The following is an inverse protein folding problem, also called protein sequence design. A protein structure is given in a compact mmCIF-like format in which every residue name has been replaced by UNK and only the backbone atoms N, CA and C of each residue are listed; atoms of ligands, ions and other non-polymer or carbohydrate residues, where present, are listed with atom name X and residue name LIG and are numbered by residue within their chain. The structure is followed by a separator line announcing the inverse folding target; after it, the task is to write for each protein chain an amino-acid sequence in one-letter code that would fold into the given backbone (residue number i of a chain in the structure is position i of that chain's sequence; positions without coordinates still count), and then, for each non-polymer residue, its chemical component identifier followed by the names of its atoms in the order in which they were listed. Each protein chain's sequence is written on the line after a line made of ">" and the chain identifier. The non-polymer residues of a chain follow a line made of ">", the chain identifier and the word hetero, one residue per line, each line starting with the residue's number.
data_IF_816568502544
#
_entry.id   IF_816568502544
#
_cell.length_a   1.000
_cell.length_b   1.000
_cell.length_c   1.000
_cell.angle_alpha   90.00
_cell.angle_beta   90.00
_cell.angle_gamma   90.00
#
_symmetry.space_group_name_H-M   'P 1'
#
loop_
_entity.id
_entity.type
_entity.pdbx_description
1 polymer ?
#
# COMPACT_ATOMS: atom_id res chain seq x y z
N UNK A 1 -8.62 -12.26 -8.96
CA UNK A 1 -7.42 -12.60 -8.84
C UNK A 1 -8.12 -14.61 -9.03
N UNK A 2 -7.87 -14.70 -9.74
CA UNK A 2 -7.99 -16.66 -10.05
C UNK A 2 -8.08 -17.32 -8.71
N UNK A 3 -8.80 -18.12 -8.01
CA UNK A 3 -9.01 -18.91 -6.29
C UNK A 3 -7.22 -19.47 -6.76
N UNK A 4 -7.07 -20.25 -5.42
CA UNK A 4 -5.78 -21.35 -5.24
C UNK A 4 -6.07 -22.13 -6.04
N UNK A 5 -7.01 -22.96 -5.83
CA UNK A 5 -7.59 -23.97 -6.86
C UNK A 5 -7.05 -23.75 -8.43
N UNK A 6 -7.94 -22.51 -9.06
CA UNK A 6 -7.61 -22.36 -10.34
C UNK A 6 -5.98 -22.00 -10.79
N UNK A 7 -5.36 -21.69 -10.01
CA UNK A 7 -4.05 -21.15 -9.79
C UNK A 7 -2.94 -22.38 -9.94
N UNK A 8 -3.19 -23.64 -8.96
CA UNK A 8 -3.02 -24.71 -8.85
C UNK A 8 -3.71 -25.83 -10.26
N UNK A 9 -4.22 -25.79 -10.42
CA UNK A 9 -4.91 -26.45 -12.07
C UNK A 9 -4.41 -25.70 -13.27
N UNK A 10 -3.57 -24.72 -13.04
CA UNK A 10 -2.88 -24.13 -14.40
C UNK A 10 -1.57 -24.78 -14.16
N UNK A 11 -0.93 -24.76 -12.98
CA UNK A 11 0.32 -25.70 -13.81
C UNK A 11 0.70 -26.55 -14.32
N UNK A 12 2.24 -27.18 -14.46
CA UNK A 12 2.13 -28.28 -15.45
C UNK A 12 1.83 -29.58 -14.98
N UNK A 13 2.30 -29.52 -13.24
CA UNK A 13 2.35 -30.76 -12.86
C UNK A 13 0.29 -31.12 -12.37
N UNK A 14 -0.26 -30.66 -12.82
CA UNK A 14 -1.84 -30.75 -12.53
C UNK A 14 -2.48 -30.59 -14.02
N UNK A 15 -2.28 -31.53 -14.81
CA UNK A 15 -2.80 -31.64 -16.07
C UNK A 15 -4.35 -33.12 -15.47
N UNK A 16 -4.64 -32.96 -16.21
CA UNK A 16 -6.17 -33.46 -16.43
C UNK A 16 -5.98 -35.09 -15.95
N UNK A 17 -5.03 -35.73 -16.37
CA UNK A 17 -4.97 -37.11 -16.83
C UNK A 17 -4.32 -37.36 -15.36
N UNK A 18 -3.40 -36.32 -14.91
CA UNK A 18 -2.17 -36.53 -13.30
C UNK A 18 -3.34 -36.03 -12.08
N UNK A 19 -4.36 -35.58 -12.27
CA UNK A 19 -5.46 -35.44 -10.79
C UNK A 19 -5.86 -36.49 -10.54
N UNK A 20 -6.20 -37.68 -10.69
CA UNK A 20 -6.88 -38.73 -9.82
C UNK A 20 -5.57 -39.04 -9.31
N UNK A 21 -4.32 -39.24 -9.75
CA UNK A 21 -3.37 -39.45 -8.87
C UNK A 21 -2.63 -38.83 -8.17
N UNK A 22 -2.94 -37.31 -8.03
CA UNK A 22 -2.76 -36.74 -7.32
C UNK A 22 -3.50 -36.19 -5.98
N UNK A 23 -4.41 -36.69 -5.98
CA UNK A 23 -5.72 -36.29 -5.17
C UNK A 23 -5.88 -38.12 -4.33
N UNK A 24 -5.79 -38.92 -5.15
CA UNK A 24 -5.69 -40.30 -4.55
C UNK A 24 -4.46 -40.37 -3.18
N UNK A 25 -4.67 -41.38 -2.43
CA UNK A 25 -4.17 -41.99 -1.28
C UNK A 25 -3.27 -42.07 -1.70
N UNK A 26 -1.99 -41.69 -2.38
CA UNK A 26 -0.68 -42.52 -3.29
C UNK A 26 0.16 -42.30 -1.95
N UNK A 27 0.33 -42.47 -0.63
CA UNK A 27 1.10 -42.83 0.12
C UNK A 27 1.26 -44.00 0.35
N UNK A 28 -0.15 -44.79 0.26
CA UNK A 28 0.07 -46.33 0.20
C UNK A 28 1.05 -47.04 -0.71
N UNK A 29 1.35 -46.56 -1.87
CA UNK A 29 2.21 -47.10 -3.06
C UNK A 29 3.82 -46.83 -2.85
N UNK A 30 4.12 -45.87 -1.59
CA UNK A 30 5.73 -45.93 -1.00
C UNK A 30 6.39 -46.60 -1.71
N UNK A 31 5.88 -48.00 -1.37
CA UNK A 31 6.80 -49.32 -1.27
C UNK A 31 7.18 -49.66 -2.49
N UNK A 32 5.63 -49.27 -3.32
CA UNK A 32 5.60 -50.39 -4.53
C UNK A 32 5.63 -49.90 -5.84
N UNK A 33 5.62 -47.94 -5.93
CA UNK A 33 6.25 -46.88 -6.70
C UNK A 33 6.86 -45.84 -5.78
N UNK A 34 7.96 -46.28 -6.15
CA UNK A 34 8.45 -45.03 -4.79
C UNK A 34 8.57 -43.62 -5.66
N UNK A 35 9.00 -43.72 -7.44
CA UNK A 35 9.07 -42.71 -8.20
C UNK A 35 7.89 -42.12 -7.71
N UNK A 36 6.75 -42.74 -8.34
CA UNK A 36 5.32 -42.03 -8.57
C UNK A 36 5.17 -40.82 -7.10
N UNK A 37 5.49 -41.90 -5.86
CA UNK A 37 4.82 -41.09 -4.66
C UNK A 37 5.74 -39.90 -4.90
N UNK A 38 7.48 -39.93 -5.02
CA UNK A 38 7.65 -38.88 -4.71
C UNK A 38 7.82 -37.47 -5.76
N UNK A 39 7.65 -37.96 -7.05
CA UNK A 39 6.92 -37.07 -8.05
C UNK A 39 5.81 -36.69 -7.93
N UNK A 40 4.58 -36.86 -6.98
CA UNK A 40 3.17 -36.20 -6.31
C UNK A 40 3.97 -35.57 -4.71
N UNK A 41 4.63 -35.92 -4.13
CA UNK A 41 4.88 -34.99 -2.94
C UNK A 41 5.70 -34.15 -4.14
N UNK A 42 6.34 -33.95 -4.53
CA UNK A 42 6.91 -32.41 -5.22
C UNK A 42 6.17 -32.17 -6.45
N UNK A 43 5.07 -32.55 -6.72
CA UNK A 43 4.02 -31.26 -7.56
C UNK A 43 3.37 -30.74 -6.40
N UNK A 44 2.98 -31.27 -5.26
CA UNK A 44 2.32 -30.45 -4.26
C UNK A 44 2.99 -29.65 -3.70
N UNK A 45 4.08 -30.08 -3.01
CA UNK A 45 5.16 -28.95 -2.51
C UNK A 45 5.37 -27.75 -3.27
N UNK A 46 6.02 -28.00 -4.65
CA UNK A 46 6.17 -27.13 -5.65
C UNK A 46 4.68 -25.78 -6.08
N UNK A 47 3.70 -26.72 -5.91
CA UNK A 47 1.97 -25.80 -6.32
C UNK A 47 1.98 -25.05 -5.62
N UNK A 48 1.87 -25.66 -4.00
CA UNK A 48 1.20 -24.63 -2.92
C UNK A 48 2.81 -23.59 -2.56
N UNK A 49 3.89 -23.87 -2.63
CA UNK A 49 5.11 -23.24 -2.46
C UNK A 49 4.85 -21.68 -3.74
N UNK A 50 4.43 -22.52 -5.10
CA UNK A 50 4.20 -21.29 -6.00
C UNK A 50 3.19 -20.60 -5.21
N UNK A 51 2.03 -21.03 -5.39
CA UNK A 51 0.74 -20.22 -5.03
C UNK A 51 1.06 -19.35 -3.73
N UNK A 52 1.74 -19.92 -2.87
CA UNK A 52 2.11 -19.11 -1.41
C UNK A 52 2.86 -17.74 -2.18
N UNK A 53 3.67 -17.74 -2.96
CA UNK A 53 4.55 -17.01 -3.82
C UNK A 53 3.87 -16.03 -4.18
N UNK A 54 2.99 -16.22 -5.11
CA UNK A 54 2.06 -15.22 -5.89
C UNK A 54 1.11 -15.06 -5.21
N UNK A 55 1.15 -15.22 -4.01
CA UNK A 55 -0.23 -13.97 -3.25
C UNK A 55 -1.19 -15.05 -2.98
N UNK A 56 -1.59 -16.41 -4.15
CA UNK A 56 -2.97 -17.04 -3.52
C UNK A 56 -3.45 -17.60 -2.40
N UNK A 57 -2.58 -17.69 -1.10
CA UNK A 57 -2.76 -18.21 -0.09
C UNK A 57 -3.14 -16.63 0.91
N UNK A 58 -4.49 -16.88 0.89
CA UNK A 58 -5.13 -15.41 1.92
C UNK A 58 -4.72 -15.07 3.25
N UNK A 59 -4.55 -14.49 4.23
CA UNK A 59 -4.72 -13.94 5.23
C UNK A 59 -5.64 -14.27 5.92
N UNK A 60 -6.11 -14.85 7.11
CA UNK A 60 -7.44 -15.15 7.96
C UNK A 60 -8.12 -13.33 8.50
N UNK A 61 -7.11 -12.14 8.46
CA UNK A 61 -7.71 -11.26 8.91
C UNK A 61 -7.65 -10.44 7.83
N UNK A 62 -8.07 -10.73 6.16
CA UNK A 62 -8.43 -9.89 5.36
C UNK A 62 -10.02 -9.45 5.58
N UNK A 63 -10.81 -8.56 6.41
CA UNK A 63 -11.79 -8.12 6.93
C UNK A 63 -11.34 -6.74 6.26
N UNK A 64 -10.90 -6.19 5.34
CA UNK A 64 -10.50 -4.96 4.94
C UNK A 64 -10.96 -4.64 3.58
N UNK A 65 -11.00 -2.76 3.21
CA UNK A 65 -10.94 -2.80 1.82
C UNK A 65 -9.83 -3.27 0.34
N UNK A 66 -10.61 -3.33 -0.65
CA UNK A 66 -9.51 -4.12 -1.56
C UNK A 66 -8.77 -3.40 -2.17
N UNK A 67 -7.68 -2.46 -1.56
CA UNK A 67 -6.64 -1.71 -2.23
C UNK A 67 -5.26 -2.23 -1.55
N UNK A 68 -5.55 -3.15 -0.80
CA UNK A 68 -4.48 -3.59 -1.17
C UNK A 68 -4.67 -5.31 0.19
N UNK A 69 -4.90 -6.34 -0.62
CA UNK A 69 -4.81 -7.56 0.36
C UNK A 69 -3.82 -8.20 0.71
N UNK A 70 -3.48 -8.23 2.26
CA UNK A 70 -2.24 -8.77 2.52
C UNK A 70 -2.62 -10.76 2.54
N UNK A 71 -2.14 -10.91 2.26
CA UNK A 71 -1.62 -12.54 1.75
C UNK A 71 -0.37 -13.13 2.75
N UNK A 72 -0.50 -14.56 2.90
CA UNK A 72 0.27 -15.36 3.47
C UNK A 72 1.38 -15.94 1.63
N UNK A 73 2.42 -15.04 1.35
CA UNK A 73 4.07 -15.53 1.00
C UNK A 73 4.86 -16.82 1.93
N UNK A 74 5.40 -16.72 2.90
CA UNK A 74 5.90 -16.92 3.81
C UNK A 74 5.39 -18.31 4.46
N UNK A 75 4.32 -18.17 5.16
CA UNK A 75 3.27 -18.75 6.05
C UNK A 75 2.65 -19.85 4.95
N UNK A 76 2.46 -21.21 4.92
CA UNK A 76 1.36 -21.71 4.76
C UNK A 76 0.30 -22.73 6.14
N UNK A 77 -0.97 -22.19 6.13
CA UNK A 77 -1.92 -22.85 6.66
C UNK A 77 -2.31 -24.28 6.57
N UNK A 78 -1.68 -25.29 7.33
CA UNK A 78 -2.27 -26.61 6.58
C UNK A 78 -2.89 -27.14 7.53
N UNK A 79 -4.57 -26.87 7.23
CA UNK A 79 -5.60 -27.59 8.01
C UNK A 79 -6.97 -27.81 7.14
N UNK A 80 -8.20 -28.00 7.73
CA UNK A 80 -9.06 -28.06 6.72
C UNK A 80 -9.95 -27.22 5.94
N UNK A 81 -9.58 -25.60 6.15
CA UNK A 81 -9.61 -24.83 5.17
C UNK A 81 -8.91 -25.14 3.65
N UNK A 82 -7.56 -25.28 3.79
CA UNK A 82 -6.87 -25.54 2.59
C UNK A 82 -7.41 -26.85 1.71
N UNK A 83 -7.79 -27.68 2.42
CA UNK A 83 -8.55 -28.93 1.87
C UNK A 83 -9.58 -28.43 1.33
N UNK A 84 -10.38 -27.49 1.79
CA UNK A 84 -11.79 -27.10 1.25
C UNK A 84 -11.72 -26.47 0.18
N UNK A 85 -10.47 -25.98 -0.30
CA UNK A 85 -9.73 -24.85 -0.82
C UNK A 85 -9.73 -25.41 -2.34
N UNK A 86 -8.89 -26.44 -2.22
CA UNK A 86 -8.31 -27.71 -2.87
C UNK A 86 -9.57 -28.15 -3.59
N UNK A 87 -10.58 -28.47 -3.05
CA UNK A 87 -11.73 -29.37 -3.76
C UNK A 87 -11.89 -29.47 -4.80
N UNK A 88 -11.95 -30.92 -5.47
CA UNK A 88 -12.33 -30.83 -6.74
C UNK A 88 -13.56 -31.84 -6.78
N UNK A 89 -14.98 -31.24 -7.79
CA UNK A 89 -15.82 -32.19 -7.99
C UNK A 89 -15.50 -33.10 -8.39
N UNK A 90 -14.92 -33.57 -9.33
CA UNK A 90 -14.64 -35.06 -9.77
C UNK A 90 -13.92 -35.74 -8.87
N UNK A 91 -13.07 -35.19 -8.53
CA UNK A 91 -11.50 -35.95 -7.42
C UNK A 91 -11.50 -36.25 -6.10
N UNK A 92 -12.40 -35.25 -5.33
CA UNK A 92 -12.61 -34.81 -4.25
C UNK A 92 -12.04 -33.95 -3.13
N UNK A 93 -11.47 -34.29 -1.90
CA UNK A 93 -9.76 -33.55 -1.27
C UNK A 93 -8.72 -34.07 -1.76
N UNK A 94 -7.72 -33.84 -1.72
CA UNK A 94 -6.57 -34.17 -1.75
C UNK A 94 -6.39 -34.91 -0.45
N UNK A 95 -6.09 -36.43 -0.66
CA UNK A 95 -5.81 -37.04 0.48
C UNK A 95 -4.82 -37.27 1.18
N UNK A 96 -3.88 -37.21 0.37
CA UNK A 96 -2.35 -37.28 0.84
C UNK A 96 -1.47 -36.22 1.52
N UNK A 97 -2.37 -35.08 1.35
CA UNK A 97 -1.87 -33.62 1.79
C UNK A 97 -1.03 -33.85 3.20
N UNK A 98 -1.17 -34.48 4.17
CA UNK A 98 -0.53 -35.17 5.36
C UNK A 98 0.43 -35.49 5.28
N UNK A 99 1.12 -36.56 4.29
CA UNK A 99 2.03 -37.14 3.56
C UNK A 99 2.98 -36.26 3.08
N UNK A 100 2.41 -35.38 2.40
CA UNK A 100 3.16 -34.21 1.58
C UNK A 100 3.71 -33.49 2.56
N UNK A 101 3.16 -33.12 3.77
CA UNK A 101 3.79 -31.86 4.79
C UNK A 101 4.53 -32.56 6.07
N UNK A 102 4.80 -33.70 5.90
CA UNK A 102 5.35 -34.86 6.70
C UNK A 102 6.81 -35.06 6.20
N UNK A 103 6.60 -35.13 4.56
CA UNK A 103 7.86 -35.40 3.91
C UNK A 103 8.47 -33.88 3.50
N UNK A 104 8.12 -32.78 3.77
CA UNK A 104 8.46 -31.62 3.36
C UNK A 104 8.73 -30.96 4.39
N UNK A 105 8.76 -31.38 5.83
CA UNK A 105 9.02 -31.13 7.23
C UNK A 105 10.29 -32.13 7.39
N UNK A 106 10.32 -32.96 7.15
CA UNK A 106 11.29 -34.68 7.17
C UNK A 106 12.50 -33.51 6.44
N UNK A 107 12.11 -32.99 5.22
CA UNK A 107 13.36 -32.53 4.22
C UNK A 107 13.58 -31.23 4.16
N UNK A 108 12.89 -30.32 4.95
CA UNK A 108 13.29 -29.38 5.83
C UNK A 108 12.82 -28.17 4.38
N UNK A 109 11.99 -28.74 3.66
CA UNK A 109 11.35 -27.64 2.37
C UNK A 109 10.05 -26.78 3.21
N UNK A 110 9.71 -27.20 4.26
CA UNK A 110 8.73 -26.71 5.03
C UNK A 110 9.44 -27.26 7.05
N UNK A 111 9.00 -25.71 7.29
CA UNK A 111 8.97 -25.82 8.50
C UNK A 111 7.70 -25.95 9.80
N UNK A 112 7.48 -26.35 10.86
CA UNK A 112 6.50 -25.59 11.53
C UNK A 112 6.76 -24.51 12.25
N UNK A 113 5.87 -23.45 12.07
CA UNK A 113 6.45 -22.09 12.61
C UNK A 113 6.36 -21.70 13.99
N UNK A 114 5.82 -22.80 14.94
CA UNK A 114 6.11 -22.46 16.36
C UNK A 114 7.62 -22.85 16.66
N UNK A 115 7.71 -24.21 16.00
CA UNK A 115 9.48 -24.54 16.36
C UNK A 115 10.13 -23.67 15.88
N UNK A 116 10.10 -23.04 14.57
CA UNK A 116 10.82 -22.57 13.91
C UNK A 116 11.16 -20.89 14.57
N UNK A 117 10.00 -20.63 15.40
CA UNK A 117 10.19 -19.28 16.71
C UNK A 117 10.43 -19.67 17.65
N UNK A 118 10.22 -20.74 18.25
CA UNK A 118 11.20 -21.08 19.62
C UNK A 118 12.64 -21.77 19.72
N UNK A 119 12.89 -22.55 18.38
CA UNK A 119 14.46 -22.81 18.45
C UNK A 119 15.74 -21.62 17.47
N UNK A 120 16.43 -21.39 18.69
CA UNK A 120 17.64 -20.74 17.89
C UNK A 120 18.50 -21.37 16.61
N UNK A 121 18.44 -22.00 16.37
CA UNK A 121 19.28 -22.70 15.04
C UNK A 121 18.72 -22.07 13.94
N UNK A 122 19.97 -22.23 13.41
CA UNK A 122 19.89 -21.18 11.67
C UNK A 122 19.54 -21.83 10.49
N UNK A 123 18.64 -21.74 9.77
CA UNK A 123 18.06 -22.53 8.79
C UNK A 123 19.17 -22.56 7.42
N UNK A 124 20.62 -21.93 7.94
CA UNK A 124 21.48 -21.56 6.75
C UNK A 124 22.72 -23.10 7.41
N UNK A 125 22.53 -23.13 8.08
CA UNK A 125 23.45 -24.22 8.98
C UNK A 125 22.72 -25.98 8.26
N UNK A 126 23.77 -26.62 7.62
CA UNK A 126 23.31 -27.93 7.90
C UNK A 126 22.99 -28.71 9.13
N UNK A 127 23.56 -28.20 10.34
CA UNK A 127 22.91 -28.25 11.62
C UNK A 127 21.41 -27.54 12.36
N UNK A 128 20.85 -27.20 10.96
CA UNK A 128 19.59 -27.18 11.90
C UNK A 128 19.18 -28.54 12.12
N UNK A 129 19.80 -28.68 13.38
CA UNK A 129 19.54 -30.18 13.95
C UNK A 129 17.59 -29.98 15.11
N UNK A 130 16.97 -29.50 14.67
CA UNK A 130 15.83 -30.89 14.89
C UNK A 130 15.92 -32.13 14.75
N UNK A 131 16.78 -32.64 15.86
CA UNK A 131 16.81 -33.92 15.46
C UNK A 131 15.47 -34.43 16.09
N UNK A 132 14.38 -34.84 15.00
CA UNK A 132 13.17 -35.20 14.69
C UNK A 132 12.76 -36.43 15.43
N UNK A 133 13.89 -37.86 16.12
CA UNK A 133 13.55 -38.26 17.28
C UNK A 133 13.64 -37.55 18.68
N UNK A 134 14.25 -36.25 18.73
CA UNK A 134 14.03 -35.59 19.92
C UNK A 134 13.03 -34.83 20.52
N UNK A 135 11.48 -34.83 19.55
CA UNK A 135 10.76 -33.92 19.90
C UNK A 135 10.18 -35.22 20.49
N UNK A 136 10.04 -34.45 22.12
CA UNK A 136 9.56 -35.37 22.82
C UNK A 136 8.04 -36.53 22.75
N UNK A 137 9.39 -37.44 23.51
CA UNK A 137 8.33 -38.78 23.31
C UNK A 137 7.02 -39.12 23.93
N UNK A 138 6.38 -37.91 24.26
CA UNK A 138 5.06 -37.07 24.31
C UNK A 138 4.40 -36.64 23.16
N UNK A 139 4.85 -35.69 22.65
CA UNK A 139 4.60 -35.33 21.60
C UNK A 139 3.96 -36.30 20.11
N UNK A 140 4.75 -36.97 20.07
CA UNK A 140 5.44 -37.90 19.02
C UNK A 140 3.73 -39.15 19.57
N UNK A 141 4.15 -39.66 20.80
CA UNK A 141 2.69 -40.59 21.59
C UNK A 141 1.38 -39.74 21.21
N UNK A 142 1.24 -38.31 21.06
CA UNK A 142 -0.08 -37.86 20.62
C UNK A 142 -0.54 -38.07 19.66
N UNK A 143 0.63 -38.92 18.93
CA UNK A 143 -0.10 -39.22 17.00
C UNK A 143 0.05 -40.60 16.98
N UNK A 144 0.56 -41.17 18.31
CA UNK A 144 0.19 -42.81 18.19
C UNK A 144 -0.94 -43.61 18.92
N UNK A 145 -0.97 -42.39 19.97
CA UNK A 145 -2.48 -42.56 21.28
C UNK A 145 -3.83 -42.98 20.69
N UNK A 146 -3.96 -42.26 20.19
CA UNK A 146 -5.73 -42.25 19.26
C UNK A 146 -6.04 -43.12 18.24
N UNK A 147 -5.14 -44.10 17.81
CA UNK A 147 -5.58 -45.13 16.85
C UNK A 147 -5.48 -46.38 17.66
N UNK A 148 -5.44 -46.71 19.52
CA UNK A 148 -4.89 -47.55 20.30
C UNK A 148 -6.70 -47.44 20.78
N UNK A 149 -7.83 -47.69 20.48
CA UNK A 149 -8.93 -48.07 20.56
C UNK A 149 -9.48 -48.87 19.31
N UNK A 150 -8.61 -50.24 19.11
CA UNK A 150 -8.78 -50.83 18.18
C UNK A 150 -8.13 -51.94 17.71
N UNK A 151 -7.11 -52.56 18.50
CA UNK A 151 -6.55 -53.55 18.02
C UNK A 151 -6.83 -54.79 17.07
N UNK A 152 -7.34 -54.10 15.50
CA UNK A 152 -7.39 -56.00 15.03
C UNK A 152 -6.13 -55.46 13.73
N UNK A 153 -5.65 -57.04 14.26
CA UNK A 153 -4.83 -57.68 13.50
C UNK A 153 -5.12 -57.40 11.84
N UNK A 154 -4.22 -56.61 11.42
CA UNK A 154 -4.21 -56.38 9.55
C UNK A 154 -4.85 -55.21 9.09
N UNK A 155 -3.79 -53.73 9.93
CA UNK A 155 -4.03 -52.95 9.20
C UNK A 155 -2.71 -52.08 8.65
N UNK A 156 -3.38 -52.17 7.31
CA UNK A 156 -2.53 -51.50 6.12
C UNK A 156 -2.49 -49.97 6.41
N UNK A 157 -0.86 -49.86 6.15
CA UNK A 157 0.08 -48.50 6.78
C UNK A 157 -0.92 -47.53 6.75
N UNK A 158 -1.03 -46.66 7.93
CA UNK A 158 -2.53 -45.83 7.68
C UNK A 158 -2.13 -44.73 7.35
N UNK A 159 -2.72 -44.16 6.81
CA UNK A 159 -2.31 -42.68 5.71
C UNK A 159 -2.00 -41.57 7.11
N UNK A 160 -1.13 -40.86 7.15
CA UNK A 160 -1.23 -39.50 8.18
C UNK A 160 -2.42 -38.97 7.94
N UNK A 161 -3.58 -38.50 8.69
CA UNK A 161 -4.28 -37.61 8.56
C UNK A 161 -3.70 -36.10 8.98
N UNK A 162 -4.19 -35.67 8.32
CA UNK A 162 -3.76 -33.76 8.14
C UNK A 162 -4.07 -33.46 8.86
N UNK A 163 -3.01 -32.81 10.19
CA UNK A 163 -2.57 -31.82 11.68
C UNK A 163 -2.89 -30.89 11.36
N UNK A 164 -3.69 -30.01 11.76
CA UNK A 164 -3.93 -27.76 11.78
C UNK A 164 -2.80 -27.79 12.05
N UNK A 165 -1.82 -27.27 11.24
CA UNK A 165 -0.51 -26.58 11.66
C UNK A 165 0.34 -25.62 10.70
N UNK A 166 0.82 -24.63 11.02
CA UNK A 166 1.21 -23.28 9.95
C UNK A 166 2.59 -23.61 9.76
N UNK A 167 3.40 -23.75 8.81
CA UNK A 167 4.63 -24.03 7.94
C UNK A 167 4.81 -22.96 7.24
N UNK A 168 6.36 -22.70 7.56
CA UNK A 168 7.45 -21.30 7.00
C UNK A 168 8.26 -22.26 5.57
N UNK A 169 7.76 -21.79 4.71
CA UNK A 169 7.70 -21.79 3.28
C UNK A 169 9.18 -21.65 2.89
N UNK A 170 10.18 -22.39 3.04
CA UNK A 170 11.64 -22.08 3.42
C UNK A 170 12.63 -21.30 1.87
N UNK A 171 11.85 -22.13 0.81
CA UNK A 171 12.41 -21.85 -0.54
C UNK A 171 11.72 -20.28 -1.01
N UNK A 172 10.27 -19.87 -0.36
CA UNK A 172 10.00 -18.25 -0.70
C UNK A 172 10.30 -17.10 0.94
N UNK A 173 10.66 -17.88 1.81
CA UNK A 173 11.51 -17.15 3.05
C UNK A 173 12.67 -16.62 2.30
N UNK A 174 13.47 -17.64 2.13
CA UNK A 174 15.35 -17.06 1.25
C UNK A 174 15.05 -16.53 0.14
N UNK A 175 13.87 -16.49 -0.71
CA UNK A 175 14.06 -15.37 -1.94
C UNK A 175 13.76 -13.97 -1.75
N UNK A 176 12.87 -13.85 -0.51
CA UNK A 176 11.75 -12.97 0.20
C UNK A 176 13.16 -11.84 0.42
N UNK A 177 14.25 -12.81 1.82
CA UNK A 177 15.09 -12.40 2.55
C UNK A 177 16.32 -11.51 1.09
N UNK A 178 16.86 -12.60 0.42
CA UNK A 178 17.34 -12.25 -0.67
C UNK A 178 17.24 -10.95 -1.56
N UNK A 179 15.92 -11.06 -1.73
CA UNK A 179 15.26 -9.20 -2.49
C UNK A 179 15.49 -8.47 -1.53
N UNK A 180 15.00 -8.74 -0.16
CA UNK A 180 14.84 -7.29 0.79
C UNK A 180 16.47 -6.57 0.50
N UNK A 181 17.77 -7.72 1.17
CA UNK A 181 19.02 -7.74 0.81
C UNK A 181 19.56 -6.65 -0.61
N UNK A 182 19.30 -7.44 -1.59
CA UNK A 182 18.82 -6.54 -2.62
C UNK A 182 18.64 -5.09 -2.88
N UNK A 183 17.42 -5.22 -2.46
CA UNK A 183 16.47 -3.80 -2.98
C UNK A 183 17.51 -2.51 -1.91
N UNK A 184 17.51 -2.95 -0.69
CA UNK A 184 18.37 -2.11 0.50
C UNK A 184 19.27 -1.88 0.01
N UNK A 185 20.33 -3.47 -0.30
CA UNK A 185 22.31 -2.41 -0.81
C UNK A 185 22.61 -1.98 -2.05
N UNK A 186 21.40 -2.30 -2.74
CA UNK A 186 21.64 -2.30 -4.31
C UNK A 186 21.68 -0.57 -5.21
N UNK A 187 21.77 0.34 -4.29
CA UNK A 187 22.12 1.65 -4.83
C UNK A 187 22.84 2.76 -4.27
N UNK A 188 24.01 1.60 -3.76
CA UNK A 188 24.93 2.58 -2.52
C UNK A 188 24.69 3.23 -1.29
N UNK A 189 23.48 2.86 -0.59
CA UNK A 189 22.87 3.90 0.30
C UNK A 189 23.84 4.10 1.30
N UNK A 190 23.33 5.27 1.60
CA UNK A 190 23.88 5.71 3.09
C UNK A 190 24.05 5.14 3.88
N UNK A 191 24.72 5.07 5.37
CA UNK A 191 24.52 4.13 6.30
C UNK A 191 23.22 4.40 7.10
N UNK A 192 22.90 5.62 7.04
CA UNK A 192 21.80 6.51 7.43
C UNK A 192 20.23 5.15 6.83
N UNK A 193 20.54 5.34 5.47
CA UNK A 193 19.73 4.90 4.89
C UNK A 193 19.34 3.04 4.69
N UNK A 194 20.18 2.72 5.56
CA UNK A 194 20.20 1.32 6.08
C UNK A 194 19.70 0.97 7.12
N UNK A 195 19.15 2.48 8.04
CA UNK A 195 18.35 1.70 9.38
C UNK A 195 16.69 2.72 9.14
N UNK A 196 15.99 1.46 9.48
CA UNK A 196 14.61 1.59 8.86
C UNK A 196 13.97 1.52 10.70
N UNK A 197 12.74 1.88 10.74
CA UNK A 197 11.57 1.40 12.02
C UNK A 197 10.92 0.42 11.29
N UNK A 198 10.10 -0.20 12.52
CA UNK A 198 9.64 -1.46 12.02
C UNK A 198 8.65 -0.85 11.11
N UNK A 199 7.60 0.08 11.27
CA UNK A 199 6.57 0.49 9.87
C UNK A 199 7.30 1.17 8.64
N UNK A 200 8.36 1.65 9.01
CA UNK A 200 8.86 2.06 7.56
C UNK A 200 9.56 0.83 6.77
N UNK A 201 10.13 -0.03 7.39
CA UNK A 201 10.61 -1.62 6.66
C UNK A 201 9.33 -1.97 5.93
N UNK A 202 8.32 -2.23 6.86
CA UNK A 202 7.07 -2.79 6.34
C UNK A 202 6.24 -2.33 4.95
N UNK A 203 6.59 -1.18 5.44
CA UNK A 203 5.95 0.05 4.41
C UNK A 203 6.56 -0.11 3.18
N UNK A 204 8.10 -0.42 3.22
CA UNK A 204 9.00 -0.44 1.95
C UNK A 204 8.91 -2.08 1.06
N UNK A 205 8.87 -2.58 2.19
CA UNK A 205 9.32 -4.27 1.91
C UNK A 205 8.29 -5.29 1.93
N UNK A 206 6.77 -4.63 2.12
CA UNK A 206 5.68 -5.56 1.94
C UNK A 206 5.29 -6.13 0.69
N UNK A 207 5.63 -5.37 -0.80
CA UNK A 207 5.32 -6.19 -2.03
C UNK A 207 6.43 -6.58 -2.32
N UNK A 208 7.59 -7.34 -1.45
CA UNK A 208 8.94 -7.61 -2.11
C UNK A 208 8.80 -8.81 -2.93
N UNK A 209 7.81 -10.04 -2.57
CA UNK A 209 7.79 -10.83 -3.32
C UNK A 209 6.45 -11.01 -4.82
N UNK A 210 5.43 -10.24 -4.79
CA UNK A 210 4.52 -9.43 -5.98
C UNK A 210 4.11 -8.40 -6.10
N UNK A 211 4.02 -7.69 -6.70
CA UNK A 211 3.93 -6.31 -7.03
C UNK A 211 2.53 -6.22 -6.39
N UNK A 212 1.79 -7.32 -6.74
CA UNK A 212 -0.32 -6.77 -6.85
C UNK A 212 -0.21 -7.08 -5.56
N UNK A 213 0.37 -7.64 -4.06
CA UNK A 213 -0.16 -8.37 -2.66
C UNK A 213 0.88 -7.99 -2.28
N UNK A 214 0.74 -7.77 -0.71
CA UNK A 214 1.37 -7.66 0.36
C UNK A 214 1.81 -8.74 1.25
N UNK A 215 2.89 -8.92 2.09
CA UNK A 215 2.87 -9.75 3.07
C UNK A 215 2.25 -9.60 4.52
N UNK A 216 2.02 -10.66 4.67
CA UNK A 216 1.15 -10.68 6.02
C UNK A 216 2.08 -10.40 7.41
N UNK A 217 1.14 -10.03 8.30
CA UNK A 217 2.17 -9.56 9.81
C UNK A 217 2.95 -10.46 10.19
N UNK A 218 2.54 -11.97 9.72
CA UNK A 218 3.03 -13.22 10.01
C UNK A 218 4.35 -13.69 9.34
N UNK A 219 4.15 -12.94 7.97
CA UNK A 219 5.55 -13.43 7.06
C UNK A 219 6.62 -11.88 7.28
N UNK A 220 6.02 -11.14 7.58
CA UNK A 220 6.63 -10.16 8.13
C UNK A 220 7.73 -10.29 9.05
N UNK A 221 6.99 -11.27 10.41
CA UNK A 221 7.92 -11.71 11.68
C UNK A 221 8.48 -12.31 11.28
N UNK A 222 8.56 -13.44 10.43
CA UNK A 222 9.14 -14.55 9.75
C UNK A 222 10.46 -14.38 9.19
N UNK A 223 9.94 -13.04 8.16
CA UNK A 223 11.16 -12.84 6.95
C UNK A 223 12.61 -11.87 8.33
N UNK A 224 11.77 -11.46 9.15
CA UNK A 224 12.73 -9.96 10.03
C UNK A 224 13.53 -11.45 10.64
N UNK A 225 12.61 -12.22 11.59
CA UNK A 225 13.56 -13.16 12.51
C UNK A 225 14.89 -14.06 11.56
N UNK A 226 14.29 -14.29 10.38
CA UNK A 226 15.20 -15.26 9.29
C UNK A 226 16.64 -13.99 8.67
N UNK A 227 16.40 -13.35 8.55
CA UNK A 227 16.95 -11.84 7.94
C UNK A 227 17.70 -11.30 9.42
N UNK A 228 17.63 -11.46 10.54
CA UNK A 228 18.15 -11.54 11.82
C UNK A 228 19.12 -12.82 12.58
N UNK A 229 17.90 -13.62 12.92
CA UNK A 229 18.88 -14.49 12.58
C UNK A 229 19.44 -15.67 12.16
N UNK A 230 18.90 -15.68 10.99
CA UNK A 230 19.28 -17.17 10.38
C UNK A 230 20.48 -16.28 9.51
N UNK A 231 20.24 -15.39 8.51
CA UNK A 231 21.17 -15.13 6.99
C UNK A 231 22.54 -13.91 8.23
N UNK A 232 22.00 -13.29 9.16
CA UNK A 232 22.86 -12.31 9.94
C UNK A 232 22.97 -11.45 8.83
N UNK A 233 21.81 -10.45 8.20
CA UNK A 233 21.98 -9.45 7.30
C UNK A 233 21.24 -8.39 7.89
N UNK A 234 20.56 -8.32 9.09
CA UNK A 234 20.34 -7.69 10.13
C UNK A 234 20.34 -7.61 11.10
N UNK A 235 20.76 -6.31 12.01
CA UNK A 235 20.20 -6.26 12.95
C UNK A 235 19.08 -5.80 13.71
N UNK A 236 17.81 -6.62 14.64
CA UNK A 236 16.71 -5.98 15.00
C UNK A 236 16.20 -6.59 16.11
N UNK A 237 15.86 -4.92 17.10
CA UNK A 237 15.93 -5.03 18.39
C UNK A 237 13.79 -5.49 18.83
N UNK A 238 13.10 -5.55 17.65
CA UNK A 238 11.60 -4.99 17.83
C UNK A 238 11.22 -3.89 17.27
N UNK A 239 11.86 -2.98 17.42
CA UNK A 239 11.37 -1.38 16.75
C UNK A 239 12.70 -0.84 15.57
N UNK A 240 13.68 -1.49 15.42
CA UNK A 240 14.57 -0.66 14.61
C UNK A 240 15.10 -1.47 13.98
N UNK A 241 15.64 -1.46 12.66
CA UNK A 241 15.94 -2.76 11.91
C UNK A 241 16.92 -2.02 11.24
N UNK A 242 18.26 -2.70 11.37
CA UNK A 242 19.52 -2.04 10.67
C UNK A 242 20.33 -2.87 9.69
N UNK A 243 20.48 -2.66 8.50
CA UNK A 243 21.26 -3.49 7.40
C UNK A 243 22.44 -3.79 7.93
N UNK A 244 23.36 -4.79 8.36
CA UNK A 244 24.71 -5.26 8.39
C UNK A 244 25.72 -4.74 7.09
N UNK A 245 26.43 -3.74 7.44
CA UNK A 245 27.63 -3.80 6.00
C UNK A 245 29.10 -4.32 6.48
N UNK A 246 29.53 -4.49 5.62
CA UNK A 246 31.07 -4.77 6.25
C UNK A 246 31.98 -3.79 7.17
N UNK A 247 31.53 -2.60 7.42
CA UNK A 247 32.23 -1.65 7.66
C UNK A 247 31.72 -0.65 8.76
N UNK A 248 30.78 -1.12 8.82
CA UNK A 248 29.88 -0.66 10.18
C UNK A 248 29.55 -1.55 11.82
N UNK A 249 29.43 -0.68 13.12
CA UNK A 249 28.83 -2.03 13.92
C UNK A 249 28.16 -2.74 13.65
N UNK A 250 27.85 -4.36 14.17
CA UNK A 250 26.87 -5.60 13.40
C UNK A 250 25.45 -5.14 15.09
N UNK A 251 25.93 -4.44 15.52
CA UNK A 251 24.39 -4.06 16.62
C UNK A 251 23.41 -2.67 16.15
N UNK A 252 22.69 -2.62 16.53
CA UNK A 252 22.20 -1.38 16.85
C UNK A 252 22.29 -0.21 17.48
N UNK A 253 22.86 0.88 17.13
CA UNK A 253 23.79 1.79 17.98
C UNK A 253 22.59 2.80 18.65
N UNK A 254 22.61 3.77 19.78
CA UNK A 254 21.81 4.52 19.69
C UNK A 254 21.30 5.97 18.69
N UNK A 255 22.23 5.92 17.74
CA UNK A 255 22.30 6.45 16.79
C UNK A 255 21.00 6.13 15.64
N UNK A 256 21.07 4.94 15.28
CA UNK A 256 20.52 4.28 14.70
C UNK A 256 18.67 4.17 15.15
N UNK A 257 18.82 4.08 16.14
CA UNK A 257 17.70 4.22 16.98
C UNK A 257 17.33 5.79 16.57
N UNK A 258 17.78 6.67 16.47
CA UNK A 258 17.23 7.67 16.51
C UNK A 258 17.22 8.54 15.53
N UNK A 259 17.89 7.99 14.53
CA UNK A 259 17.54 8.02 13.04
C UNK A 259 16.25 7.43 11.97
N UNK A 260 16.24 6.09 13.05
CA UNK A 260 15.06 5.33 12.70
C UNK A 260 13.78 6.46 13.26
N UNK A 261 13.64 6.91 14.63
CA UNK A 261 12.74 7.51 14.89
C UNK A 261 12.57 9.10 14.25
N UNK A 262 13.48 9.63 13.74
CA UNK A 262 13.11 10.76 13.24
C UNK A 262 12.94 10.79 11.57
N UNK A 263 12.99 9.65 11.02
CA UNK A 263 12.39 9.27 9.96
C UNK A 263 11.07 9.13 10.11
N UNK A 264 10.40 8.04 11.20
CA UNK A 264 9.26 7.77 11.52
C UNK A 264 8.87 9.22 11.81
N UNK A 265 9.52 10.00 12.48
CA UNK A 265 8.56 11.06 12.85
C UNK A 265 8.24 12.07 11.99
N UNK A 266 9.12 12.30 10.50
CA UNK A 266 8.91 13.01 9.57
C UNK A 266 8.19 12.33 8.42
N UNK A 267 7.89 11.03 8.25
CA UNK A 267 7.06 10.45 7.40
C UNK A 267 5.69 10.84 8.33
N UNK A 268 5.21 10.73 9.34
CA UNK A 268 4.06 11.30 9.96
C UNK A 268 3.54 12.39 9.65
N UNK A 269 4.67 13.60 10.21
CA UNK A 269 4.24 15.04 9.82
C UNK A 269 4.04 15.44 8.39
N UNK A 270 4.36 14.55 7.41
CA UNK A 270 4.33 15.01 5.85
C UNK A 270 3.13 14.28 5.54
N UNK A 271 2.27 13.00 6.57
CA UNK A 271 1.23 12.87 6.13
C UNK A 271 -0.01 13.63 6.79
N UNK A 272 0.35 14.45 7.64
CA UNK A 272 -0.20 15.59 8.27
C UNK A 272 -0.66 16.82 7.72
N UNK A 273 0.78 17.11 7.03
CA UNK A 273 0.70 18.08 5.95
C UNK A 273 -0.13 17.92 4.85
N UNK A 274 -0.30 16.93 4.20
CA UNK A 274 -1.03 16.78 3.46
C UNK A 274 -2.63 16.29 3.73
N UNK A 275 -3.32 16.07 4.96
CA UNK A 275 -4.09 16.08 5.31
C UNK A 275 -4.32 17.22 5.55
N UNK A 276 -3.67 18.47 6.23
CA UNK A 276 -4.07 19.48 6.34
C UNK A 276 -4.00 20.56 5.34
N UNK A 277 -3.18 20.23 4.14
CA UNK A 277 -3.58 21.43 2.99
C UNK A 277 -4.98 20.73 2.05
N UNK A 278 -5.46 19.47 2.26
CA UNK A 278 -6.72 19.30 1.56
C UNK A 278 -7.88 19.71 2.56
N UNK A 279 -7.80 19.53 3.68
CA UNK A 279 -8.81 20.43 4.61
C UNK A 279 -9.09 21.96 4.54
N UNK A 280 -7.74 22.46 4.11
CA UNK A 280 -7.77 23.87 3.86
C UNK A 280 -8.30 24.30 2.88
N UNK A 281 -8.32 23.17 1.46
CA UNK A 281 -9.13 23.25 0.33
C UNK A 281 -10.54 23.11 0.56
N UNK A 282 -11.14 22.23 1.16
CA UNK A 282 -12.21 21.73 1.41
C UNK A 282 -13.14 22.70 2.06
N UNK A 283 -12.35 23.23 3.22
CA UNK A 283 -12.93 24.71 4.10
C UNK A 283 -13.03 25.97 3.41
N UNK A 284 -12.18 26.33 2.23
CA UNK A 284 -12.34 27.39 0.95
C UNK A 284 -13.14 27.46 0.16
N UNK A 285 -13.66 26.04 0.26
CA UNK A 285 -14.67 25.72 -0.97
C UNK A 285 -15.86 25.66 0.01
N UNK A 286 -16.05 25.08 1.31
CA UNK A 286 -17.11 25.57 2.30
C UNK A 286 -17.65 26.70 2.44
N UNK A 287 -16.66 27.84 2.37
CA UNK A 287 -16.67 29.24 2.77
C UNK A 287 -16.94 29.59 1.29
N UNK A 288 -16.73 29.64 0.12
CA UNK A 288 -17.19 30.03 -0.87
C UNK A 288 -19.05 29.85 -1.18
N UNK A 289 -19.04 28.14 -1.22
CA UNK A 289 -20.81 27.68 -0.96
C UNK A 289 -21.44 28.52 -0.02
N UNK A 290 -21.06 28.89 1.29
CA UNK A 290 -21.73 29.88 1.93
C UNK A 290 -22.12 31.29 1.87
N UNK A 291 -21.04 31.69 1.04
CA UNK A 291 -20.80 33.35 0.57
C UNK A 291 -22.33 33.44 -0.69
N UNK A 292 -22.08 31.95 -1.59
CA UNK A 292 -23.32 31.89 -2.55
C UNK A 292 -24.81 31.99 -2.14
N UNK A 293 -24.48 31.18 -1.06
CA UNK A 293 -25.90 30.86 -0.28
C UNK A 293 -25.95 32.21 0.66
N UNK A 294 -25.98 32.90 0.73
CA UNK A 294 -25.56 33.98 1.02
C UNK A 294 -25.13 34.17 2.73
N UNK A 295 -24.79 32.60 3.31
CA UNK A 295 -24.56 32.49 4.80
C UNK A 295 -23.39 33.13 5.20
N UNK A 296 -23.53 34.36 5.63
CA UNK A 296 -21.99 34.92 5.77
C UNK A 296 -21.29 34.54 7.72
N UNK A 297 -22.39 33.91 8.32
CA UNK A 297 -22.16 33.31 9.27
C UNK A 297 -21.47 32.35 9.04
N UNK A 298 -21.97 31.14 8.44
CA UNK A 298 -21.08 30.13 8.29
C UNK A 298 -19.85 30.28 7.68
N UNK A 299 -19.59 31.32 6.09
CA UNK A 299 -18.54 31.40 5.71
C UNK A 299 -17.40 32.10 6.69
N UNK A 300 -17.91 33.17 7.44
CA UNK A 300 -16.60 33.37 8.27
C UNK A 300 -16.48 32.58 9.80
N UNK A 301 -16.93 31.55 10.16
CA UNK A 301 -16.71 30.31 10.60
C UNK A 301 -16.16 29.27 10.04
N UNK A 302 -16.32 29.38 8.54
CA UNK A 302 -15.46 28.28 8.00
C UNK A 302 -14.05 29.27 7.57
N UNK A 303 -13.89 30.18 7.11
CA UNK A 303 -12.35 31.39 6.94
C UNK A 303 -11.91 30.84 8.42
N UNK A 304 -12.61 31.41 9.41
CA UNK A 304 -11.62 31.35 10.70
C UNK A 304 -11.06 29.90 10.96
N UNK A 305 -11.94 28.72 10.56
CA UNK A 305 -11.21 27.45 10.70
C UNK A 305 -10.18 27.03 9.49
N UNK A 306 -10.56 27.30 8.05
CA UNK A 306 -9.49 27.77 7.31
C UNK A 306 -8.23 28.36 8.05
N UNK A 307 -8.10 29.73 8.68
CA UNK A 307 -6.82 29.99 9.16
C UNK A 307 -6.27 29.21 10.53
N UNK A 308 -7.00 28.89 11.39
CA UNK A 308 -6.25 27.72 12.36
C UNK A 308 -5.25 26.53 11.37
N UNK A 309 -6.42 25.90 10.26
CA UNK A 309 -5.32 24.85 9.67
C UNK A 309 -4.20 25.09 8.93
N UNK A 310 -4.64 26.84 8.70
CA UNK A 310 -3.29 27.02 8.15
C UNK A 310 -2.21 27.48 8.93
N UNK A 311 -2.01 27.98 10.03
CA UNK A 311 -1.36 28.39 11.54
C UNK A 311 -0.99 26.81 11.72
N UNK A 312 -1.66 25.59 11.58
CA UNK A 312 -1.02 24.47 12.13
C UNK A 312 0.02 23.94 11.32
N UNK A 313 -0.54 24.24 9.98
CA UNK A 313 0.22 23.70 8.01
C UNK A 313 1.82 24.23 8.84
N UNK A 314 1.87 26.21 8.90
CA UNK A 314 3.29 26.35 9.07
C UNK A 314 3.89 25.93 10.26
N UNK A 315 3.11 25.33 11.19
CA UNK A 315 3.97 24.83 12.64
C UNK A 315 4.43 23.67 11.96
N UNK A 316 3.86 23.08 11.55
CA UNK A 316 4.61 21.56 10.82
C UNK A 316 5.57 21.40 9.55
N UNK A 317 5.07 22.32 9.04
CA UNK A 317 6.07 22.58 8.13
C UNK A 317 7.73 22.84 8.89
N UNK A 318 7.36 24.26 9.49
CA UNK A 318 8.39 25.25 10.26
C UNK A 318 9.22 23.61 10.97
N UNK A 319 8.22 22.31 11.62
CA UNK A 319 8.89 21.91 12.69
C UNK A 319 10.04 20.28 11.84
N UNK A 320 9.04 20.62 10.47
CA UNK A 320 9.26 19.50 9.50
C UNK A 320 11.15 20.08 8.45
N UNK A 321 11.07 21.03 8.62
CA UNK A 321 12.29 21.67 8.36
C UNK A 321 13.68 21.61 9.13
N UNK A 322 13.41 21.70 10.94
CA UNK A 322 13.90 21.32 11.63
C UNK A 322 14.64 20.15 12.26
N UNK A 323 13.75 19.10 11.53
CA UNK A 323 13.66 17.61 11.82
C UNK A 323 14.71 17.36 10.83
N UNK A 324 14.56 17.75 9.21
CA UNK A 324 15.75 17.62 8.38
C UNK A 324 16.76 18.15 8.48
N UNK A 325 16.82 19.72 8.74
CA UNK A 325 18.31 19.45 9.74
C UNK A 325 19.12 19.24 10.42
N UNK A 326 18.31 18.49 11.50
CA UNK A 326 18.49 17.42 12.64
C UNK A 326 19.45 15.96 12.10
N UNK A 327 18.07 15.72 11.39
CA UNK A 327 18.55 14.70 10.17
C UNK A 327 19.98 14.93 9.43
N UNK A 328 20.24 15.32 8.41
CA UNK A 328 20.99 16.21 8.11
C UNK A 328 22.80 16.00 8.60
N UNK A 329 22.29 16.77 10.00
CA UNK A 329 23.50 16.80 10.79
C UNK A 329 23.71 15.25 11.46
N UNK A 330 23.18 14.35 11.74
CA UNK A 330 23.22 12.87 11.74
C UNK A 330 24.01 12.26 11.00
N UNK A 331 23.21 12.18 9.79
CA UNK A 331 23.87 11.60 8.04
C UNK A 331 25.33 12.66 7.99
N UNK A 332 25.75 13.79 8.43
CA UNK A 332 27.22 13.93 8.05
C UNK A 332 27.47 13.33 9.25
N UNK A 333 27.58 13.46 10.34
CA UNK A 333 28.59 12.77 11.67
C UNK A 333 28.08 11.39 11.63
N UNK A 334 27.73 10.85 10.54
CA UNK A 334 27.94 8.92 10.76
C UNK A 334 28.62 8.58 9.26
N UNK A 335 28.82 9.41 8.45
CA UNK A 335 29.78 9.79 7.57
C UNK A 335 31.44 10.24 7.76
N UNK A 336 31.03 11.12 8.87
CA UNK A 336 32.76 11.16 9.29
C UNK A 336 33.01 10.70 10.51
N UNK A 337 32.87 9.53 10.75
CA UNK A 337 33.76 8.66 11.87
C UNK A 337 34.76 8.59 11.29
N UNK A 338 35.61 9.32 10.56
CA UNK A 338 37.26 9.58 11.01
C UNK A 338 38.01 10.92 11.08
N UNK A 339 37.02 11.56 12.03
CA UNK A 339 37.86 12.84 12.79
C UNK A 339 36.66 13.24 14.12
N UNK A 340 37.43 12.11 15.18
CA UNK A 340 37.82 12.88 16.78
C UNK A 340 38.21 13.96 16.90
N UNK A 341 38.89 14.78 15.94
CA UNK A 341 39.27 16.39 15.68
C UNK A 341 37.95 17.15 15.32
N UNK A 342 37.15 16.97 14.85
CA UNK A 342 35.67 17.57 14.09
C UNK A 342 34.80 17.64 15.69
N UNK A 343 34.44 16.08 16.38
CA UNK A 343 34.22 16.38 17.58
C UNK A 343 33.91 17.49 18.84
N UNK A 344 35.70 17.83 18.63
CA UNK A 344 36.10 18.79 19.56
C UNK A 344 35.71 19.88 19.54
N UNK A 345 35.61 20.57 17.95
CA UNK A 345 34.95 22.05 17.65
C UNK A 345 33.26 22.04 17.29
N UNK A 346 32.85 20.78 17.50
CA UNK A 346 31.47 20.42 17.38
C UNK A 346 30.85 20.67 19.06
N UNK A 347 31.92 20.30 20.04
CA UNK A 347 31.17 20.67 21.22
C UNK A 347 31.58 22.25 21.93
N UNK A 348 31.73 23.15 20.95
CA UNK A 348 31.63 24.73 20.83
C UNK A 348 29.82 24.96 20.11
N UNK A 349 29.53 23.93 18.80
CA UNK A 349 28.30 24.99 18.84
C UNK A 349 27.39 23.18 19.32
N UNK A 350 27.53 22.02 20.38
CA UNK A 350 26.89 21.42 20.72
C UNK A 350 26.49 21.96 22.43
N UNK A 351 27.61 22.49 22.98
CA UNK A 351 27.82 22.89 24.43
C UNK A 351 26.50 24.38 24.58
N UNK A 352 25.80 24.47 23.31
CA UNK A 352 24.60 25.25 23.29
C UNK A 352 23.41 24.50 23.24
N UNK A 353 23.54 23.40 22.58
CA UNK A 353 22.23 22.46 22.48
C UNK A 353 22.69 21.08 23.62
N UNK A 354 23.23 20.95 24.46
CA UNK A 354 23.69 19.84 25.31
C UNK A 354 23.80 20.09 26.46
N UNK A 355 22.94 21.61 26.87
CA UNK A 355 22.42 21.56 27.87
C UNK A 355 21.07 21.47 28.18
N UNK A 356 20.50 21.37 27.30
CA UNK A 356 19.10 20.90 26.85
C UNK A 356 18.76 19.89 26.68
N UNK A 357 19.46 19.19 25.79
CA UNK A 357 18.76 17.48 25.26
C UNK A 357 20.50 16.70 25.15
N UNK A 358 20.34 15.93 26.62
CA UNK A 358 21.19 15.18 27.08
C UNK A 358 21.31 13.77 26.34
N UNK A 359 22.21 13.43 25.61
CA UNK A 359 22.66 12.23 24.73
C UNK A 359 21.47 11.53 24.24
N UNK A 360 22.09 10.25 23.34
CA UNK A 360 21.07 9.97 21.90
C UNK A 360 19.78 9.06 22.48
N UNK A 361 19.93 8.80 23.87
CA UNK A 361 18.72 8.71 24.76
C UNK A 361 17.76 9.31 24.93
N UNK A 362 17.96 10.86 25.14
CA UNK A 362 17.31 12.15 25.45
C UNK A 362 16.36 12.43 23.87
N UNK A 363 17.18 11.95 22.60
CA UNK A 363 16.94 11.95 21.44
C UNK A 363 15.20 11.15 21.13
N UNK A 364 15.14 10.01 21.59
CA UNK A 364 14.35 9.30 21.69
C UNK A 364 13.28 9.43 22.61
N UNK A 365 13.47 10.40 23.45
CA UNK A 365 12.47 10.26 24.67
C UNK A 365 11.77 11.60 23.99
N UNK A 366 12.92 12.95 23.85
CA UNK A 366 11.76 13.63 22.52
C UNK A 366 11.05 13.42 21.36
N UNK A 367 11.45 12.81 21.17
CA UNK A 367 10.56 12.31 19.45
C UNK A 367 9.45 11.41 19.89
N UNK A 368 9.84 10.73 21.04
CA UNK A 368 8.63 10.16 21.52
C UNK A 368 7.28 11.21 22.29
N UNK A 369 8.10 11.98 23.19
CA UNK A 369 7.19 13.06 23.92
C UNK A 369 6.72 14.26 22.37
N UNK A 370 7.50 14.42 21.72
CA UNK A 370 7.04 15.45 20.55
C UNK A 370 6.28 14.71 19.75
N UNK A 371 6.07 13.21 19.73
CA UNK A 371 5.26 12.44 18.84
C UNK A 371 3.66 12.02 19.37
N UNK A 372 3.49 11.93 21.12
CA UNK A 372 3.00 12.21 22.07
C UNK A 372 2.22 13.67 22.10
N UNK A 373 2.95 14.80 21.91
CA UNK A 373 1.89 15.74 21.89
C UNK A 373 1.41 16.16 20.80
N UNK A 374 2.26 15.88 19.41
CA UNK A 374 1.60 15.69 17.97
C UNK A 374 0.77 15.09 17.69
N UNK A 375 0.51 13.92 18.40
CA UNK A 375 -0.54 12.84 18.61
C UNK A 375 -1.73 13.49 19.31
N UNK A 376 -1.87 13.81 20.20
CA UNK A 376 -3.04 15.16 21.08
C UNK A 376 -2.86 16.37 19.95
N UNK A 377 -2.19 16.75 19.42
CA UNK A 377 -3.18 17.88 18.35
C UNK A 377 -3.63 16.95 16.97
N UNK A 378 -3.18 15.90 16.75
CA UNK A 378 -4.45 14.76 15.94
C UNK A 378 -5.89 14.57 16.14
N UNK A 379 -5.64 14.13 17.65
CA UNK A 379 -6.74 13.36 18.03
C UNK A 379 -8.18 14.41 17.85
N UNK A 380 -7.84 15.55 17.19
CA UNK A 380 -8.76 16.40 17.32
C UNK A 380 -9.92 16.69 16.57
N UNK A 381 -10.91 16.01 16.51
CA UNK A 381 -11.92 16.22 15.50
C UNK A 381 -12.79 16.98 16.26
N UNK A 382 -12.41 17.93 16.94
CA UNK A 382 -12.70 18.81 18.21
C UNK A 382 -11.56 20.33 18.27
N UNK A 383 -11.03 20.34 17.85
CA UNK A 383 -10.05 21.70 17.60
C UNK A 383 -10.83 23.65 17.31
N UNK A 384 -12.48 23.15 17.67
CA UNK A 384 -13.14 24.08 17.94
C UNK A 384 -12.98 24.47 19.37
N UNK A 385 -12.87 23.88 20.22
CA UNK A 385 -12.76 24.21 22.61
C UNK A 385 -11.75 23.99 22.55
N UNK A 386 -10.06 23.69 22.02
CA UNK A 386 -8.92 23.51 22.89
C UNK A 386 -8.77 25.45 22.59
N UNK A 387 -7.80 25.56 23.70
CA UNK A 387 -7.77 27.67 23.22
C UNK A 387 -6.99 27.10 22.31
N UNK A 388 -6.76 27.31 20.90
CA UNK A 388 -5.92 27.60 20.20
C UNK A 388 -5.55 29.19 19.98
N UNK A 389 -4.12 29.07 18.90
CA UNK A 389 -3.64 30.38 19.44
C UNK A 389 -4.84 31.29 18.47
N UNK A 390 -4.77 32.83 19.18
CA UNK A 390 -5.89 33.80 19.17
C UNK A 390 -5.70 34.49 17.49
N UNK A 391 -6.62 33.68 16.71
CA UNK A 391 -6.24 34.22 15.30
C UNK A 391 -7.13 35.75 15.46
N UNK A 392 -6.11 36.98 15.11
CA UNK A 392 -6.31 38.05 14.79
C UNK A 392 -7.89 38.17 14.16
N UNK A 393 -9.36 38.55 14.90
CA UNK A 393 -11.03 38.78 13.92
C UNK A 393 -10.61 39.75 12.81
N UNK A 394 -9.65 40.67 12.77
CA UNK A 394 -9.74 41.75 11.84
C UNK A 394 -9.10 41.06 10.44
N UNK A 395 -7.84 40.25 10.51
CA UNK A 395 -7.83 39.08 9.80
C UNK A 395 -8.74 38.11 8.41
N UNK A 396 -9.09 37.59 9.63
CA UNK A 396 -10.63 36.68 9.27
C UNK A 396 -11.31 37.88 8.25
N UNK A 397 -11.79 38.79 8.87
CA UNK A 397 -12.88 40.04 8.14
C UNK A 397 -12.15 40.76 7.16
N UNK A 398 -11.18 40.94 6.86
CA UNK A 398 -10.41 41.16 5.64
C UNK A 398 -10.26 40.17 4.72
N UNK A 399 -9.99 38.97 5.50
CA UNK A 399 -10.34 37.60 4.15
C UNK A 399 -11.50 37.18 3.54
N UNK A 400 -12.65 37.61 4.48
CA UNK A 400 -13.55 36.97 4.40
C UNK A 400 -14.45 38.60 3.15
N UNK A 401 -14.11 39.35 3.46
CA UNK A 401 -14.26 40.41 2.50
C UNK A 401 -13.90 40.48 0.64
N UNK A 402 -12.17 39.90 0.78
CA UNK A 402 -11.65 39.65 -0.42
C UNK A 402 -12.05 38.08 -1.04
N UNK A 403 -12.60 37.32 -0.39
CA UNK A 403 -13.61 36.24 -0.85
C UNK A 403 -14.78 36.94 -1.59
N UNK A 404 -15.40 37.65 -0.91
CA UNK A 404 -16.53 38.29 -1.17
C UNK A 404 -16.57 38.88 -2.47
N UNK A 405 -15.35 39.57 -2.51
CA UNK A 405 -15.15 40.39 -3.69
C UNK A 405 -14.75 39.76 -4.95
N UNK A 406 -14.23 38.48 -4.71
CA UNK A 406 -13.60 37.81 -6.17
C UNK A 406 -14.76 37.05 -6.24
N UNK A 407 -15.91 35.98 -5.47
CA UNK A 407 -16.80 35.27 -6.19
C UNK A 407 -17.54 36.80 -6.39
N UNK A 408 -17.94 37.78 -6.52
CA UNK A 408 -18.89 38.52 -7.15
C UNK A 408 -18.10 38.95 -8.11
N UNK A 409 -16.75 39.29 -8.46
CA UNK A 409 -16.25 39.31 -9.78
C UNK A 409 -15.93 38.48 -10.60
N UNK A 410 -16.13 36.94 -10.25
CA UNK A 410 -16.28 35.88 -10.89
C UNK A 410 -17.88 35.50 -11.33
N UNK A 411 -18.59 36.09 -10.25
CA UNK A 411 -19.98 36.20 -10.97
C UNK A 411 -20.61 37.28 -12.26
N UNK A 412 -19.55 38.37 -12.11
CA UNK A 412 -20.12 39.26 -13.09
C UNK A 412 -19.42 38.81 -14.28
N UNK A 413 -18.33 38.10 -14.30
CA UNK A 413 -17.61 37.73 -15.53
C UNK A 413 -18.60 36.87 -16.27
N UNK A 414 -18.94 35.47 -15.15
CA UNK A 414 -20.03 34.93 -16.18
C UNK A 414 -21.32 35.32 -16.77
N UNK A 415 -21.76 36.32 -15.95
CA UNK A 415 -23.29 37.03 -16.19
C UNK A 415 -23.10 38.10 -17.88
N UNK A 416 -21.34 38.42 -17.46
CA UNK A 416 -20.96 39.28 -18.64
C UNK A 416 -20.96 38.50 -20.13
N UNK A 417 -20.44 36.80 -19.80
CA UNK A 417 -19.53 35.72 -20.70
C UNK A 417 -20.93 35.48 -21.27
N UNK A 418 -22.60 35.18 -20.66
CA UNK A 418 -23.86 34.80 -20.85
C UNK A 418 -24.20 35.92 -21.81
N UNK A 419 -24.16 36.92 -21.62
CA UNK A 419 -24.63 38.65 -21.76
C UNK A 419 -24.14 38.52 -23.85
N UNK A 420 -23.02 37.97 -23.64
CA UNK A 420 -22.15 38.21 -24.64
C UNK A 420 -22.60 36.87 -25.54
N UNK A 421 -22.42 35.62 -25.30
CA UNK A 421 -22.97 34.95 -25.92
C UNK A 421 -24.77 35.15 -26.34
N UNK A 422 -25.37 35.89 -25.57
CA UNK A 422 -27.09 36.00 -25.97
C UNK A 422 -27.27 37.37 -27.26
N UNK A 423 -25.94 38.15 -26.86
CA UNK A 423 -25.80 39.24 -27.76
C UNK A 423 -25.15 38.68 -29.43
N UNK A 424 -24.72 37.55 -29.10
CA UNK A 424 -23.43 37.05 -30.35
C UNK A 424 -24.76 36.22 -31.21
N UNK A 425 -25.86 35.43 -30.01
CA UNK A 425 -27.05 34.47 -31.03
C UNK A 425 -28.07 35.27 -31.79
N UNK A 426 -28.24 36.62 -30.95
CA UNK A 426 -29.30 38.24 -31.39
C UNK A 426 -29.00 38.44 -32.43
N UNK A 427 -27.53 38.83 -32.73
CA UNK A 427 -26.92 39.44 -33.84
C UNK A 427 -27.14 38.22 -34.94
N UNK A 428 -26.77 37.06 -35.18
CA UNK A 428 -26.58 35.81 -35.71
C UNK A 428 -28.06 35.74 -36.59
N UNK A 429 -29.00 36.10 -35.37
CA UNK A 429 -30.41 35.51 -35.76
C UNK A 429 -30.76 36.63 -36.89
N UNK A 430 -29.91 37.81 -36.38
CA UNK A 430 -30.45 39.34 -37.30
C UNK A 430 -29.78 39.33 -38.77
N UNK A 431 -28.47 39.09 -38.37
CA UNK A 431 -28.04 38.76 -39.88
C UNK A 431 -28.79 37.87 -41.07
N UNK A 432 -29.05 36.66 -40.32
CA UNK A 432 -29.95 35.75 -40.87
C UNK A 432 -31.17 36.25 -41.51
N UNK A 433 -31.88 36.99 -40.64
CA UNK A 433 -33.31 37.78 -41.04
C UNK A 433 -32.65 38.39 -42.01
N UNK A 434 -32.01 39.25 -42.50
CA UNK A 434 -31.59 40.47 -43.31
C UNK A 434 -31.32 39.57 -44.18
N UNK A 435 -30.22 38.56 -44.60
CA UNK A 435 -29.92 37.72 -45.46
C UNK A 435 -31.67 37.19 -46.55
N UNK A 436 -32.61 36.23 -45.51
CA UNK A 436 -33.60 36.25 -45.77
C UNK A 436 -34.36 37.34 -46.63
N UNK A 437 -34.49 38.41 -45.75
CA UNK A 437 -35.53 39.43 -46.10
C UNK A 437 -34.87 39.83 -47.49
N UNK A 438 -33.28 40.20 -48.19
CA UNK A 438 -32.69 40.39 -49.46
C UNK A 438 -33.12 39.46 -50.10
N UNK A 439 -32.52 38.00 -49.65
CA UNK A 439 -33.15 37.12 -51.32
C UNK A 439 -34.75 37.21 -51.15
N UNK A 440 -35.78 37.32 -50.57
CA UNK A 440 -36.82 37.59 -50.42
C UNK A 440 -37.58 38.87 -51.47
N UNK A 441 -36.35 39.80 -51.06
CA UNK A 441 -37.11 40.89 -52.39
C UNK A 441 -35.94 40.74 -53.35
N UNK A 442 -34.91 40.15 -53.65
CA UNK A 442 -34.80 39.51 -54.83
C UNK A 442 -35.47 38.69 -55.58
N UNK A 443 -35.84 37.69 -54.97
CA UNK A 443 -36.85 37.04 -56.12
C UNK A 443 -38.12 38.08 -56.07
N UNK A 444 -38.66 39.07 -55.30
CA UNK A 444 -39.83 40.24 -55.89
C UNK A 444 -39.62 40.98 -56.65
N UNK A 445 -38.42 40.96 -57.09
CA UNK A 445 -37.68 42.05 -58.32
C UNK A 445 -37.66 41.22 -58.94
N UNK A 446 -37.41 40.02 -59.28
CA UNK A 446 -37.26 39.14 -60.68
C UNK A 446 -38.35 38.55 -60.85
N UNK A 447 -39.43 38.08 -60.21
CA UNK A 447 -40.54 38.01 -60.35
C UNK A 447 -41.23 39.09 -60.83
N UNK A 448 -41.02 40.82 -60.58
CA UNK A 448 -41.47 41.82 -61.11
C UNK A 448 -41.05 42.30 -62.54
N UNK A 449 -39.57 41.43 -62.81
CA UNK A 449 -39.34 41.79 -64.25
C UNK A 449 -39.53 40.46 -65.04
N UNK A 450 -39.97 39.73 -64.64
CA UNK A 450 -40.62 38.40 -64.94
C UNK A 450 -41.74 38.71 -65.69
N UNK A 451 -42.44 39.27 -64.47
CA UNK A 451 -44.42 39.80 -64.77
C UNK A 451 -44.09 40.83 -66.33
N UNK A 452 -43.21 41.58 -65.97
CA UNK A 452 -43.16 43.26 -67.38
C UNK A 452 -42.49 42.66 -68.64
N UNK A 453 -41.86 41.61 -68.58
CA UNK A 453 -41.40 41.07 -69.45
C UNK A 453 -42.23 40.20 -70.39
N UNK A 454 -43.13 39.24 -69.78
CA UNK A 454 -44.22 38.47 -69.83
C UNK A 454 -45.20 39.53 -70.61
N UNK A 455 -45.55 40.82 -69.56
CA UNK A 455 -46.34 42.01 -70.13
C UNK A 455 -45.90 42.37 -71.69
N UNK A 456 -44.70 42.59 -72.00
CA UNK A 456 -44.12 43.12 -73.32
C UNK A 456 -43.91 42.29 -74.39
N UNK A 457 -43.97 40.98 -73.88
CA UNK A 457 -44.44 39.40 -74.93
C UNK A 457 -45.84 39.45 -75.41
N UNK A 458 -46.46 39.72 -74.58
CA UNK A 458 -48.07 39.44 -74.94
C UNK A 458 -48.75 41.06 -75.76
N UNK A 459 -48.10 41.73 -75.57
CA UNK A 459 -48.38 42.53 -76.29
C UNK A 459 -48.02 43.03 -77.84
N UNK A 460 -46.89 42.37 -78.66
CA UNK A 460 -46.39 41.87 -79.90
C UNK A 460 -47.14 41.21 -80.73
N UNK A 461 -48.38 40.97 -80.52
CA UNK A 461 -48.94 40.06 -81.33
C UNK A 461 -50.03 40.84 -81.56
N UNK A 462 -50.06 41.71 -82.40
CA UNK A 462 -50.92 42.65 -83.33
C UNK A 462 -50.54 43.41 -84.19
N UNK A 463 -50.80 43.82 -85.22
CA UNK A 463 -51.75 43.40 -86.27
C UNK A 463 -51.81 42.49 -87.69
N UNK A 464 -52.03 41.82 -88.72
CA UNK A 464 -52.77 41.95 -89.65
C UNK A 464 -53.62 40.90 -90.28
N UNK A 465 -55.06 41.29 -90.27
CA UNK A 465 -55.87 40.66 -91.28
C UNK A 465 -56.28 41.65 -92.43
N UNK A 466 -56.58 41.68 -93.56
CA UNK A 466 -57.02 42.30 -95.08
C UNK A 466 -55.71 43.18 -95.52
N UNK A 467 -55.24 42.61 -96.70
CA UNK A 467 -56.59 42.22 -98.03
C UNK A 467 -55.20 41.01 -98.53
#
# INVERSE_FOLDING_TARGET
>A
MPTLLQYILSQDSFRKNRLPSLYSDFPIHRKTNPEGYTTNVAAWEHALASAARHGYIISSSSHGHPSAQKTNHLVLRADESLLRDLEIPECGRPVALGAVFDDATRNRTMVPLHLYRSNPASLRKPQWGIDTSVLSPWAVMSWGMKQLKGVVVGSEEATPRLQAQELVLVKNLKEAADRVVKKATGHNPSKTDLVYSKESFVSEFSGVLEEGSRLSDADMDVLLLYLSRDSGAIAYDGKTIKFRTSDAPKDITEQDTAVASIKTLMSTMTKQVENLENKIVELNSTAKMALQNKNRVSALSAVRSKKLAEHNLKQRLDTLMQLEEVYSKIEQATDQVQFVKVMEASTGALRGLHTQIGGAARVEDVVEELREEMSKVDEVGNIMNEAGPQIDETEIDDELEELENRERQEMEEKEAEETRKKLAELDNLEQRAKEAARTAAGEQAVNSELEERLSRMSVEEGPRATA
#
